data_IF_484287392204
#
_entry.id   IF_484287392204
#
_cell.length_a   1.000
_cell.length_b   1.000
_cell.length_c   1.000
_cell.angle_alpha   90.00
_cell.angle_beta   90.00
_cell.angle_gamma   90.00
#
_symmetry.space_group_name_H-M   'P 1'
#
loop_
_entity.id
_entity.type
_entity.pdbx_description
1 polymer ?
#
# COMPACT_ATOMS: atom_id res chain seq x y z
N UNK A 1 -3.97 26.13 -4.01
CA UNK A 1 -2.53 26.02 -5.40
C UNK A 1 -3.77 26.14 -6.37
N UNK A 2 -5.06 26.99 -6.83
CA UNK A 2 -4.73 26.70 -7.74
C UNK A 2 -4.60 27.72 -8.90
N UNK A 3 -3.22 27.49 -9.94
CA UNK A 3 -2.94 27.73 -10.97
C UNK A 3 -4.09 27.84 -11.69
N UNK A 4 -4.58 29.04 -12.41
CA UNK A 4 -5.69 29.42 -13.14
C UNK A 4 -5.17 30.86 -13.96
N UNK A 5 -5.41 30.68 -15.69
CA UNK A 5 -5.26 31.87 -16.30
C UNK A 5 -7.02 32.18 -16.65
N UNK A 6 -7.14 34.00 -15.73
CA UNK A 6 -8.59 34.44 -15.87
C UNK A 6 -8.50 35.39 -17.08
N UNK A 7 -9.33 35.42 -17.50
CA UNK A 7 -9.38 36.47 -18.71
C UNK A 7 -10.57 37.69 -17.94
N UNK A 8 -9.42 38.98 -17.92
CA UNK A 8 -9.70 40.03 -17.33
C UNK A 8 -10.43 41.44 -18.03
N UNK A 9 -11.02 41.69 -18.20
CA UNK A 9 -11.45 42.93 -18.91
C UNK A 9 -10.85 44.27 -18.33
N UNK A 10 -10.30 45.33 -18.63
CA UNK A 10 -9.90 46.30 -18.35
C UNK A 10 -10.04 47.37 -19.02
N UNK A 11 -10.94 48.57 -18.55
CA UNK A 11 -11.89 49.08 -19.14
C UNK A 11 -10.96 50.79 -18.79
N UNK A 12 -11.10 51.63 -20.13
CA UNK A 12 -10.13 52.64 -19.81
C UNK A 12 -11.39 54.03 -19.97
N UNK A 13 -11.79 54.94 -19.45
CA UNK A 13 -12.29 55.76 -19.55
C UNK A 13 -11.59 57.42 -19.66
N UNK A 14 -12.09 58.25 -21.08
CA UNK A 14 -11.43 59.62 -21.01
C UNK A 14 -12.42 60.91 -20.25
N UNK A 15 -11.68 61.64 -20.54
CA UNK A 15 -12.39 62.81 -19.47
C UNK A 15 -13.77 63.34 -20.43
N UNK A 16 -13.70 63.01 -21.33
CA UNK A 16 -15.23 63.32 -22.16
C UNK A 16 -16.66 62.11 -22.14
N UNK A 17 -15.80 60.74 -21.58
CA UNK A 17 -16.62 59.46 -21.28
C UNK A 17 -16.82 58.83 -22.10
N UNK A 18 -16.37 58.73 -23.22
CA UNK A 18 -15.72 57.28 -24.16
C UNK A 18 -14.86 56.25 -23.12
N UNK A 19 -15.02 54.71 -23.54
CA UNK A 19 -14.90 54.04 -22.84
C UNK A 19 -14.02 53.38 -24.04
N UNK A 20 -12.94 52.52 -23.52
CA UNK A 20 -12.24 51.33 -24.56
C UNK A 20 -11.79 50.13 -23.47
N UNK A 21 -12.05 49.15 -24.14
CA UNK A 21 -11.52 47.70 -23.19
C UNK A 21 -10.75 46.98 -24.03
N UNK A 22 -9.57 46.47 -22.98
CA UNK A 22 -9.01 45.40 -23.97
C UNK A 22 -9.21 43.64 -22.61
N UNK A 23 -8.91 42.82 -23.47
CA UNK A 23 -8.85 41.59 -22.73
C UNK A 23 -7.46 40.86 -22.34
N UNK A 24 -6.94 41.04 -21.12
CA UNK A 24 -5.99 40.53 -20.62
C UNK A 24 -5.80 39.24 -20.00
N UNK A 25 -4.23 38.22 -20.27
CA UNK A 25 -4.80 36.88 -19.81
C UNK A 25 -3.67 37.18 -17.94
N UNK A 26 -4.59 37.40 -17.20
CA UNK A 26 -4.06 37.25 -15.49
C UNK A 26 -3.60 35.62 -15.25
N UNK A 27 -2.33 35.67 -14.83
CA UNK A 27 -1.62 34.59 -14.63
C UNK A 27 -2.16 34.91 -13.37
N UNK A 28 -3.02 33.94 -11.85
CA UNK A 28 -2.38 34.08 -10.29
C UNK A 28 -1.58 33.07 -10.38
N UNK A 29 -0.59 33.47 -9.90
CA UNK A 29 0.49 32.52 -9.45
C UNK A 29 0.93 32.26 -7.95
N UNK A 30 1.03 31.29 -7.06
CA UNK A 30 0.82 31.44 -5.71
C UNK A 30 1.32 32.35 -5.19
N UNK A 31 0.34 32.91 -3.81
CA UNK A 31 1.14 34.06 -3.68
C UNK A 31 1.87 33.90 -2.38
N UNK A 32 2.62 32.91 -2.26
CA UNK A 32 4.23 33.27 -1.86
C UNK A 32 5.13 32.32 -2.28
N UNK A 33 6.59 32.72 -1.89
CA UNK A 33 7.65 31.78 -2.74
C UNK A 33 7.53 30.91 -1.60
N UNK A 34 6.75 30.65 -0.78
CA UNK A 34 6.69 29.57 -0.40
C UNK A 34 5.38 28.48 -0.30
N UNK A 35 4.73 28.62 -1.74
CA UNK A 35 4.04 28.00 -1.82
C UNK A 35 4.75 26.46 -2.40
N UNK A 36 5.09 25.68 -1.62
CA UNK A 36 5.82 24.37 -1.77
C UNK A 36 4.56 23.15 -2.28
N UNK A 37 4.07 23.41 -3.39
CA UNK A 37 2.88 22.51 -3.72
C UNK A 37 3.96 21.25 -3.33
N UNK A 38 3.49 20.84 -2.61
CA UNK A 38 3.98 19.43 -1.92
C UNK A 38 3.88 18.38 -2.55
N UNK A 39 4.45 17.35 -3.07
CA UNK A 39 4.43 16.39 -3.89
C UNK A 39 3.45 15.23 -3.37
N UNK A 40 2.58 14.75 -4.48
CA UNK A 40 1.45 13.52 -4.12
C UNK A 40 2.70 12.22 -4.30
N UNK A 41 2.45 11.68 -3.02
CA UNK A 41 2.63 9.84 -2.86
C UNK A 41 0.86 8.96 -3.13
N UNK A 42 0.74 8.44 -4.21
CA UNK A 42 0.15 7.49 -3.91
C UNK A 42 0.20 6.45 -4.73
N UNK A 43 -0.72 5.36 -4.27
CA UNK A 43 -0.39 3.61 -4.97
C UNK A 43 -1.83 2.83 -4.86
N UNK A 44 -1.63 1.59 -5.39
CA UNK A 44 -2.56 0.67 -5.42
C UNK A 44 -1.80 -0.56 -4.30
N UNK A 45 -2.86 -1.08 -3.13
CA UNK A 45 -2.98 -2.19 -2.80
C UNK A 45 -3.66 -3.13 -3.57
N UNK A 46 -3.09 -4.02 -3.79
CA UNK A 46 -4.15 -5.70 -4.75
C UNK A 46 -3.24 -6.80 -3.92
N UNK A 47 -4.21 -7.71 -3.92
CA UNK A 47 -3.53 -9.07 -4.17
C UNK A 47 -2.51 -9.64 -4.90
N UNK A 48 -1.98 -11.06 -5.45
CA UNK A 48 -1.44 -11.57 -6.34
C UNK A 48 -2.56 -12.15 -7.40
N UNK A 49 -3.96 -12.15 -7.30
CA UNK A 49 -4.99 -12.31 -8.33
C UNK A 49 -5.64 -11.39 -8.25
N UNK A 50 -4.83 -9.73 -8.16
CA UNK A 50 -4.98 -8.40 -8.73
C UNK A 50 -6.79 -7.99 -8.22
N UNK A 51 -6.69 -8.30 -7.07
CA UNK A 51 -8.18 -7.93 -6.57
C UNK A 51 -7.62 -6.70 -5.19
N UNK A 52 -8.03 -5.76 -5.75
CA UNK A 52 -8.11 -4.42 -4.33
C UNK A 52 -7.90 -4.62 -3.33
N UNK A 53 -7.45 -4.10 -2.20
CA UNK A 53 -7.76 -4.75 -0.52
C UNK A 53 -8.18 -3.45 -0.17
N UNK A 54 -9.30 -3.16 0.48
CA UNK A 54 -9.46 -2.13 0.89
C UNK A 54 -9.51 -2.58 2.45
N UNK A 55 -9.61 -1.05 3.15
CA UNK A 55 -9.36 -0.95 4.82
C UNK A 55 -7.85 -1.32 5.29
N UNK A 56 -6.95 -1.60 4.27
CA UNK A 56 -5.52 -1.36 4.93
C UNK A 56 -5.15 0.10 4.92
N UNK A 57 -4.39 0.54 6.47
CA UNK A 57 -4.27 1.65 7.04
C UNK A 57 -2.90 1.72 6.52
N UNK A 58 -2.54 2.76 5.48
CA UNK A 58 -0.89 3.13 5.31
C UNK A 58 -0.52 4.00 5.57
N UNK A 59 0.98 4.12 6.49
CA UNK A 59 1.40 5.20 6.91
C UNK A 59 2.83 5.18 6.17
N UNK A 60 2.89 6.66 6.47
CA UNK A 60 4.05 7.65 5.43
C UNK A 60 4.30 8.16 7.14
N UNK A 61 5.85 7.73 7.01
CA UNK A 61 7.10 8.08 8.38
C UNK A 61 8.12 9.06 7.38
N UNK A 62 8.38 9.94 8.13
CA UNK A 62 9.56 10.69 7.83
C UNK A 62 11.48 10.02 8.10
N UNK A 63 12.31 10.27 7.80
CA UNK A 63 13.74 10.08 8.13
C UNK A 63 13.93 9.17 9.16
N UNK A 64 13.34 10.02 10.20
CA UNK A 64 13.17 9.77 12.08
C UNK A 64 12.66 8.91 12.62
N UNK A 65 11.29 8.57 11.64
CA UNK A 65 10.19 7.14 12.17
C UNK A 65 9.19 7.87 12.60
N UNK A 66 9.20 9.32 12.42
CA UNK A 66 8.00 10.28 12.82
C UNK A 66 6.47 10.23 12.06
N UNK A 67 5.34 9.81 12.14
CA UNK A 67 4.45 9.62 11.17
C UNK A 67 4.31 11.02 10.64
N UNK A 68 4.32 11.42 9.37
CA UNK A 68 3.82 12.54 8.78
C UNK A 68 2.79 12.48 8.24
N UNK A 69 1.92 11.56 7.54
CA UNK A 69 0.57 11.24 7.12
C UNK A 69 -0.08 9.87 7.25
N UNK A 70 -1.39 9.44 7.57
CA UNK A 70 -1.87 8.37 7.44
C UNK A 70 -3.12 8.40 6.47
N UNK A 71 -3.32 7.35 5.72
CA UNK A 71 -4.55 6.95 4.79
C UNK A 71 -4.80 5.57 5.05
N UNK A 72 -6.16 5.18 4.51
CA UNK A 72 -7.18 4.43 5.07
C UNK A 72 -7.12 4.00 2.94
N UNK A 73 -7.30 2.89 2.92
CA UNK A 73 -7.31 2.13 0.98
C UNK A 73 -8.92 2.21 1.40
N UNK A 74 -9.40 2.62 0.07
CA UNK A 74 -11.12 2.55 -0.06
C UNK A 74 -11.35 1.70 -0.88
N UNK A 75 -12.32 1.03 -1.53
CA UNK A 75 -12.64 -0.51 -1.86
C UNK A 75 -11.49 -0.72 -3.18
N UNK A 76 -11.22 0.49 -4.13
CA UNK A 76 -10.81 0.11 -4.82
C UNK A 76 -8.98 0.30 -5.15
N UNK A 77 -8.79 0.07 -3.39
CA UNK A 77 -7.05 -0.56 -2.96
C UNK A 77 -6.57 0.89 -2.88
N UNK A 78 -6.54 2.07 -3.49
CA UNK A 78 -6.26 3.30 -3.52
C UNK A 78 -5.97 4.10 -2.18
N UNK A 79 -4.50 4.59 -2.01
CA UNK A 79 -4.12 5.44 -1.25
C UNK A 79 -3.25 6.51 -1.81
N UNK A 80 -3.28 7.48 -0.65
CA UNK A 80 -2.74 8.78 -1.40
C UNK A 80 -2.39 9.78 -0.61
N UNK A 81 -1.31 10.22 -0.49
CA UNK A 81 -0.51 11.55 0.84
C UNK A 81 -0.50 12.71 -0.42
N UNK A 82 -1.12 14.08 0.13
CA UNK A 82 -0.89 14.99 -0.90
C UNK A 82 0.43 16.02 0.05
N UNK A 83 0.45 17.05 -0.51
CA UNK A 83 1.22 18.06 0.05
C UNK A 83 2.95 17.46 0.77
N UNK A 84 3.18 16.63 0.60
CA UNK A 84 4.32 15.92 0.92
C UNK A 84 5.69 16.29 0.85
N UNK A 85 6.73 17.22 1.58
CA UNK A 85 7.86 17.89 1.28
C UNK A 85 8.50 17.19 0.24
N UNK A 86 9.27 17.68 -0.47
CA UNK A 86 10.38 17.38 -1.52
C UNK A 86 11.42 17.24 -0.61
N UNK A 87 12.68 16.66 -0.80
CA UNK A 87 14.04 16.54 -0.84
C UNK A 87 13.96 15.74 0.50
N UNK A 88 13.22 14.99 1.04
CA UNK A 88 13.36 14.70 2.22
C UNK A 88 13.41 12.77 1.84
N UNK A 89 13.64 12.08 2.88
CA UNK A 89 13.35 10.50 2.84
C UNK A 89 11.54 10.21 4.06
N UNK A 90 11.25 9.40 3.36
CA UNK A 90 9.80 8.98 3.39
C UNK A 90 9.63 7.28 3.76
N UNK A 91 9.21 6.74 4.35
CA UNK A 91 8.73 4.87 4.68
C UNK A 91 7.13 4.97 4.41
N UNK A 92 7.16 4.05 3.47
CA UNK A 92 5.47 3.81 3.23
C UNK A 92 5.07 2.39 3.61
N UNK A 93 4.59 2.41 4.95
CA UNK A 93 4.22 0.88 5.83
C UNK A 93 3.05 0.99 5.52
N UNK A 94 2.05 -0.13 5.22
CA UNK A 94 0.92 -0.88 5.07
C UNK A 94 0.95 -1.27 6.42
N UNK A 95 -0.55 -1.57 6.77
CA UNK A 95 -1.27 -2.52 8.05
C UNK A 95 -2.46 -2.53 7.95
N UNK A 96 -2.72 -4.28 8.27
CA UNK A 96 -3.98 -4.89 8.16
C UNK A 96 -4.13 -5.84 9.13
N UNK A 97 -4.73 -6.04 9.94
CA UNK A 97 -5.10 -7.30 11.44
C UNK A 97 -6.14 -7.70 11.12
N UNK A 98 -6.82 -7.24 10.67
CA UNK A 98 -8.45 -7.72 10.75
C UNK A 98 -8.94 -9.28 10.00
N UNK A 99 -10.30 -9.60 10.62
CA UNK A 99 -10.58 -10.58 10.39
C UNK A 99 -9.58 -11.97 9.93
N UNK A 100 -8.95 -12.33 10.75
CA UNK A 100 -7.99 -13.52 10.55
C UNK A 100 -8.54 -14.67 10.21
N UNK A 101 -9.45 -14.88 9.63
CA UNK A 101 -10.12 -16.22 9.74
C UNK A 101 -10.32 -16.21 8.26
N UNK A 102 -10.59 -15.07 7.81
CA UNK A 102 -11.42 -14.75 6.60
C UNK A 102 -10.51 -15.73 5.16
N UNK A 103 -10.90 -16.40 4.51
CA UNK A 103 -10.71 -17.31 3.66
C UNK A 103 -10.00 -18.13 3.60
N UNK A 104 -9.56 -18.36 5.27
CA UNK A 104 -8.74 -19.71 6.17
C UNK A 104 -9.40 -20.44 6.74
N UNK A 105 -9.32 -22.27 5.55
CA UNK A 105 -10.01 -23.07 6.14
C UNK A 105 -8.85 -24.25 5.99
N UNK A 106 -9.70 -25.54 6.81
CA UNK A 106 -9.47 -26.36 6.42
C UNK A 106 -8.29 -27.38 5.13
N UNK A 107 -9.11 -26.75 4.25
CA UNK A 107 -8.34 -27.21 2.87
C UNK A 107 -7.27 -26.33 2.36
N UNK A 108 -6.96 -24.95 3.24
CA UNK A 108 -5.59 -24.52 2.98
C UNK A 108 -4.57 -25.40 4.03
N UNK A 109 -5.11 -26.06 5.15
CA UNK A 109 -3.97 -27.22 5.63
C UNK A 109 -3.57 -28.19 4.94
N UNK A 110 -4.91 -28.75 3.63
CA UNK A 110 -4.33 -29.31 3.06
C UNK A 110 -3.40 -29.56 2.02
N UNK A 111 -3.56 -27.85 1.44
CA UNK A 111 -2.38 -27.04 0.76
C UNK A 111 -1.30 -26.89 0.74
N UNK A 112 -0.96 -26.63 2.12
CA UNK A 112 -0.05 -26.65 2.94
C UNK A 112 0.89 -28.20 3.01
N UNK A 113 0.09 -28.64 3.70
CA UNK A 113 0.62 -30.52 3.69
C UNK A 113 1.17 -30.50 3.08
N UNK A 114 0.50 -30.43 1.34
CA UNK A 114 1.16 -31.45 0.30
C UNK A 114 2.30 -30.41 -0.14
N UNK A 115 2.63 -29.49 0.25
CA UNK A 115 3.50 -28.38 -0.15
C UNK A 115 4.67 -28.95 0.97
N UNK A 116 4.70 -28.97 1.85
CA UNK A 116 5.49 -30.13 2.78
C UNK A 116 5.83 -31.29 2.54
N UNK A 117 5.23 -31.61 2.14
CA UNK A 117 5.51 -33.44 1.77
C UNK A 117 5.95 -33.23 -0.17
N UNK A 118 6.27 -32.45 -0.42
CA UNK A 118 6.27 -32.06 -1.99
C UNK A 118 5.65 -32.68 -3.01
N UNK A 119 4.85 -32.93 -2.63
CA UNK A 119 3.56 -33.74 -3.79
C UNK A 119 2.59 -32.61 -4.58
N UNK A 120 2.59 -31.34 -3.75
CA UNK A 120 2.54 -30.42 -5.00
C UNK A 120 2.51 -29.29 -4.47
N UNK A 121 3.90 -28.15 -4.56
CA UNK A 121 4.34 -27.34 -4.16
C UNK A 121 3.70 -26.38 -4.47
N UNK A 122 3.57 -24.97 -3.53
CA UNK A 122 2.57 -23.98 -3.39
C UNK A 122 3.13 -23.37 -4.53
N UNK A 123 2.51 -22.68 -5.96
CA UNK A 123 3.59 -22.40 -6.81
C UNK A 123 3.67 -20.58 -7.20
N UNK A 124 3.87 -20.13 -6.20
CA UNK A 124 3.67 -18.35 -5.88
C UNK A 124 4.55 -17.84 -4.57
N UNK A 125 5.57 -17.47 -4.28
CA UNK A 125 6.37 -17.04 -3.20
C UNK A 125 5.30 -16.26 -2.58
N UNK A 126 4.04 -15.66 -2.82
CA UNK A 126 2.97 -14.85 -1.94
C UNK A 126 2.36 -16.14 -1.22
N UNK A 127 2.07 -17.53 -1.39
CA UNK A 127 1.46 -18.41 -1.28
C UNK A 127 2.04 -18.90 -0.04
N UNK A 128 3.60 -19.08 -0.53
CA UNK A 128 4.60 -19.51 0.22
C UNK A 128 4.46 -18.98 1.96
N UNK A 129 4.58 -17.33 1.68
CA UNK A 129 4.46 -16.51 2.52
C UNK A 129 3.56 -16.71 3.43
N UNK A 130 2.14 -17.20 2.56
CA UNK A 130 1.04 -17.20 3.43
C UNK A 130 0.83 -18.56 4.14
N UNK A 131 1.52 -19.17 4.08
CA UNK A 131 1.78 -20.71 4.83
C UNK A 131 2.47 -20.77 5.84
N UNK A 132 3.52 -19.48 6.11
CA UNK A 132 4.11 -19.41 7.04
C UNK A 132 3.67 -18.71 8.33
N UNK A 133 2.57 -18.82 8.78
CA UNK A 133 1.67 -18.95 9.77
C UNK A 133 2.23 -18.03 10.95
N UNK A 134 3.08 -18.79 11.45
CA UNK A 134 4.10 -18.31 12.41
C UNK A 134 5.43 -17.47 12.29
N UNK A 135 5.76 -17.06 10.93
CA UNK A 135 6.80 -15.99 10.69
C UNK A 135 7.85 -16.35 10.97
N UNK A 136 7.95 -17.85 10.92
CA UNK A 136 9.31 -18.73 11.33
C UNK A 136 10.73 -18.68 9.94
N UNK A 137 9.59 -17.94 8.70
CA UNK A 137 10.91 -18.00 7.29
C UNK A 137 10.79 -19.49 7.15
N UNK A 138 9.80 -20.55 7.56
CA UNK A 138 9.81 -21.74 6.87
C UNK A 138 8.62 -22.65 7.14
N UNK A 139 8.01 -22.81 6.09
CA UNK A 139 7.07 -23.88 5.89
C UNK A 139 7.34 -25.16 6.64
N UNK A 140 6.17 -25.43 7.62
CA UNK A 140 6.52 -26.72 8.26
C UNK A 140 5.26 -26.96 8.86
N UNK A 141 5.10 -28.03 10.05
CA UNK A 141 3.87 -28.75 10.82
C UNK A 141 3.60 -27.34 11.76
N UNK A 142 4.23 -27.09 11.91
CA UNK A 142 4.23 -25.93 13.28
C UNK A 142 3.32 -24.61 12.53
N UNK A 143 3.63 -24.33 11.39
CA UNK A 143 2.37 -23.67 10.98
C UNK A 143 0.74 -24.21 10.50
N UNK A 144 0.64 -25.02 10.52
CA UNK A 144 -0.16 -26.11 10.49
C UNK A 144 -1.09 -26.12 11.78
N UNK A 145 -0.65 -26.28 13.25
CA UNK A 145 -0.55 -26.32 14.48
C UNK A 145 -1.34 -24.94 14.52
N UNK A 146 -0.41 -23.75 14.46
CA UNK A 146 -0.82 -21.88 14.61
C UNK A 146 -2.06 -21.92 13.97
N UNK A 147 -2.10 -22.67 12.61
CA UNK A 147 -3.35 -22.14 11.78
C UNK A 147 -4.48 -22.99 12.32
N UNK A 148 -4.33 -24.10 12.61
CA UNK A 148 -6.13 -24.86 13.65
C UNK A 148 -5.87 -24.02 14.63
N UNK A 149 -5.30 -23.73 15.63
CA UNK A 149 -5.45 -23.01 16.52
C UNK A 149 -6.33 -21.72 16.38
N UNK A 150 -6.17 -21.21 15.19
CA UNK A 150 -6.78 -19.68 14.92
C UNK A 150 -8.68 -20.27 14.22
N UNK A 151 -8.45 -21.50 13.32
CA UNK A 151 -9.33 -21.54 12.82
C UNK A 151 -10.43 -22.62 14.20
N UNK A 152 -9.98 -23.21 14.86
CA UNK A 152 -11.05 -23.27 16.03
C UNK A 152 -11.25 -22.10 16.78
N UNK A 153 -10.62 -20.82 16.58
CA UNK A 153 -10.99 -19.71 17.60
C UNK A 153 -10.49 -19.74 19.14
N UNK A 154 -9.15 -21.13 18.90
CA UNK A 154 -8.46 -21.10 20.64
C UNK A 154 -7.67 -20.11 20.05
N UNK A 155 -6.95 -19.27 19.18
CA UNK A 155 -5.90 -18.46 19.53
C UNK A 155 -6.23 -17.19 18.45
N UNK A 156 -6.81 -15.86 18.71
CA UNK A 156 -7.10 -14.91 18.22
C UNK A 156 -6.29 -13.89 17.63
N UNK A 157 -4.50 -14.21 17.63
CA UNK A 157 -4.09 -13.80 17.11
C UNK A 157 -2.78 -15.15 16.56
N UNK A 158 -1.73 -14.52 15.44
CA UNK A 158 -1.07 -15.74 14.71
C UNK A 158 0.54 -15.36 16.14
N UNK A 159 1.48 -16.57 15.76
CA UNK A 159 2.53 -16.18 16.95
C UNK A 159 3.27 -15.38 16.58
N UNK A 160 4.72 -15.27 16.60
CA UNK A 160 5.71 -14.15 16.69
C UNK A 160 5.08 -13.03 16.27
N UNK A 161 3.93 -12.53 16.50
CA UNK A 161 3.72 -11.14 16.54
C UNK A 161 3.20 -10.78 14.92
N UNK A 162 2.69 -12.05 13.93
CA UNK A 162 2.51 -12.06 12.49
C UNK A 162 0.70 -11.56 12.41
N UNK A 163 0.65 -10.76 11.51
CA UNK A 163 -0.72 -10.13 11.42
C UNK A 163 -0.95 -10.68 10.31
N UNK A 164 -2.59 -10.77 10.29
CA UNK A 164 -3.63 -11.19 9.44
C UNK A 164 -3.44 -11.12 7.72
N UNK A 165 -2.77 -9.78 7.23
CA UNK A 165 -1.97 -9.52 6.09
C UNK A 165 -0.40 -9.06 6.26
N UNK A 166 -0.06 -9.21 4.99
CA UNK A 166 1.70 -8.89 5.49
C UNK A 166 1.74 -8.48 4.05
N UNK A 167 2.06 -7.23 3.75
CA UNK A 167 2.45 -6.68 2.27
C UNK A 167 4.31 -6.45 1.90
N UNK A 168 3.80 -6.41 0.54
CA UNK A 168 5.09 -6.53 -0.15
C UNK A 168 5.29 -5.70 -1.28
N UNK A 169 6.44 -5.03 -1.65
CA UNK A 169 6.12 -3.63 -3.19
C UNK A 169 5.84 -4.84 -3.82
N UNK A 170 4.93 -4.05 -4.87
CA UNK A 170 4.39 -4.61 -5.62
C UNK A 170 5.67 -5.25 -7.32
N UNK A 171 6.87 -4.06 -7.49
CA UNK A 171 8.08 -4.13 -7.80
C UNK A 171 9.01 -5.12 -7.51
N UNK A 172 8.57 -5.46 -6.07
CA UNK A 172 9.67 -6.27 -5.86
C UNK A 172 9.59 -7.50 -6.64
N UNK A 173 11.16 -7.72 -6.88
CA UNK A 173 11.27 -8.83 -7.71
C UNK A 173 12.02 -10.12 -6.38
N UNK A 174 11.10 -11.10 -6.05
CA UNK A 174 12.01 -12.37 -5.42
C UNK A 174 13.04 -13.19 -6.42
N UNK A 175 14.51 -12.99 -5.86
CA UNK A 175 15.61 -13.35 -5.82
C UNK A 175 15.37 -15.19 -6.28
N UNK A 176 14.74 -15.31 -5.51
CA UNK A 176 14.69 -17.26 -5.00
C UNK A 176 13.10 -17.08 -5.26
N UNK A 177 11.81 -17.77 -6.24
CA UNK A 177 10.59 -17.49 -5.79
C UNK A 177 10.12 -18.98 -4.61
N UNK A 178 10.69 -20.08 -5.07
CA UNK A 178 10.98 -20.95 -4.11
C UNK A 178 11.53 -20.95 -2.75
N UNK A 179 11.73 -19.72 -2.80
CA UNK A 179 12.46 -19.82 -0.94
C UNK A 179 12.12 -18.15 -1.20
N UNK A 180 10.75 -17.66 -1.04
CA UNK A 180 10.98 -16.25 -0.71
C UNK A 180 11.60 -15.79 0.04
N UNK A 181 11.87 -16.33 1.46
CA UNK A 181 12.80 -16.07 3.00
C UNK A 181 13.77 -15.87 3.01
N UNK A 182 14.88 -16.16 1.31
CA UNK A 182 16.20 -15.38 1.71
C UNK A 182 16.70 -15.06 -0.15
N UNK A 183 16.99 -13.61 0.42
CA UNK A 183 16.95 -13.01 1.38
C UNK A 183 15.92 -12.32 1.59
N UNK A 184 15.72 -11.67 2.76
CA UNK A 184 14.18 -11.43 3.38
C UNK A 184 14.18 -10.20 2.20
N UNK A 185 12.55 -10.47 2.49
CA UNK A 185 11.69 -9.00 1.58
C UNK A 185 11.10 -8.27 2.04
N UNK A 186 11.32 -6.75 1.87
CA UNK A 186 10.83 -5.65 2.54
C UNK A 186 9.37 -5.54 2.80
N UNK A 187 8.56 -5.06 3.46
CA UNK A 187 7.53 -4.96 4.16
C UNK A 187 6.96 -3.52 4.19
N UNK A 188 7.65 -2.06 3.85
CA UNK A 188 7.66 -1.24 3.65
C UNK A 188 8.23 -0.44 2.25
N UNK A 189 8.16 0.66 1.53
CA UNK A 189 8.71 1.15 0.63
C UNK A 189 9.54 2.52 1.40
N UNK A 190 10.54 2.38 0.69
CA UNK A 190 11.75 3.56 0.91
C UNK A 190 11.72 4.36 -0.04
N UNK A 191 11.52 6.09 0.06
CA UNK A 191 11.62 6.66 -0.64
C UNK A 191 12.66 7.44 -0.39
N UNK A 192 13.99 7.83 -1.16
CA UNK A 192 15.06 8.37 -0.70
C UNK A 192 14.97 9.76 -2.33
N UNK A 193 15.34 10.98 -1.19
CA UNK A 193 15.37 12.19 -1.61
C UNK A 193 13.84 12.31 -2.78
N UNK A 194 12.63 12.73 -1.95
CA UNK A 194 11.65 12.30 -2.85
C UNK A 194 11.92 13.86 -3.83
N UNK A 195 11.34 13.41 -4.79
CA UNK A 195 11.40 14.63 -6.25
C UNK A 195 10.42 14.62 -7.19
N UNK A 196 9.72 15.00 -7.33
CA UNK A 196 8.14 14.63 -7.98
C UNK A 196 6.98 13.79 -7.13
N UNK A 197 6.26 14.04 -7.91
CA UNK A 197 5.06 12.53 -7.68
C UNK A 197 5.30 11.34 -8.22
N UNK A 198 4.79 10.86 -7.35
CA UNK A 198 5.28 8.83 -7.13
C UNK A 198 3.74 8.51 -6.96
N UNK A 199 3.13 8.35 -7.92
CA UNK A 199 1.57 7.82 -8.10
C UNK A 199 1.33 6.08 -8.30
N UNK A 200 2.85 5.60 -8.06
CA UNK A 200 2.75 4.10 -8.35
C UNK A 200 3.28 3.04 -7.59
N UNK A 201 3.32 4.00 -5.82
CA UNK A 201 4.01 3.12 -5.07
C UNK A 201 3.01 1.67 -4.42
N UNK A 202 3.45 0.85 -5.25
CA UNK A 202 1.76 -0.13 -5.18
C UNK A 202 2.51 -1.16 -4.40
N UNK A 203 1.48 -2.05 -3.37
CA UNK A 203 2.02 -3.12 -2.50
C UNK A 203 1.19 -4.43 -3.33
N UNK A 204 1.47 -5.74 -2.77
CA UNK A 204 1.23 -6.94 -2.73
C UNK A 204 0.64 -7.42 -1.56
N UNK A 205 -0.84 -7.63 -1.30
CA UNK A 205 -1.34 -8.06 0.09
C UNK A 205 -1.14 -9.14 0.10
N UNK A 206 -1.02 -10.02 1.37
CA UNK A 206 -0.65 -11.37 1.68
C UNK A 206 -1.53 -12.00 2.49
N UNK A 207 -3.20 -12.65 2.53
CA UNK A 207 -3.72 -13.58 3.67
C UNK A 207 -3.48 -14.06 3.95
N UNK A 208 -2.62 -14.08 5.62
CA UNK A 208 -1.45 -15.07 6.33
C UNK A 208 -2.97 -16.05 6.28
N UNK A 209 -2.09 -17.45 6.45
CA UNK A 209 -2.84 -18.94 6.22
C UNK A 209 -4.08 -19.10 4.80
N UNK A 210 -4.10 -18.34 3.68
CA UNK A 210 -5.00 -18.35 3.20
C UNK A 210 -3.65 -18.50 1.58
N UNK A 211 -4.28 -19.63 0.89
CA UNK A 211 -2.85 -20.13 -0.24
C UNK A 211 -3.83 -20.89 -1.12
N UNK A 212 -4.96 -20.19 -1.14
CA UNK A 212 -5.77 -20.50 -2.45
C UNK A 212 -6.59 -19.59 -2.98
N UNK A 213 -6.01 -18.20 -2.23
CA UNK A 213 -6.90 -17.06 -1.98
C UNK A 213 -8.25 -16.29 -2.61
N UNK A 214 -8.77 -17.43 -1.23
CA UNK A 214 -10.16 -17.40 -1.25
C UNK A 214 -10.85 -16.19 -0.40
N UNK A 215 -9.83 -15.58 0.35
CA UNK A 215 -10.17 -14.35 1.32
C UNK A 215 -11.01 -13.30 0.53
N UNK A 216 -11.78 -12.66 1.03
CA UNK A 216 -12.22 -11.24 0.35
C UNK A 216 -11.75 -10.17 0.93
N UNK A 217 -10.77 -9.70 -0.38
CA UNK A 217 -9.80 -8.60 0.20
C UNK A 217 -10.66 -7.29 1.07
N UNK A 218 -11.72 -7.15 1.13
CA UNK A 218 -12.60 -6.20 1.74
C UNK A 218 -12.74 -6.06 3.01
N UNK A 219 -12.95 -7.49 3.35
CA UNK A 219 -12.95 -8.26 4.63
C UNK A 219 -11.44 -7.69 5.68
#
# INVERSE_FOLDING_TARGET
CEEGQYIVEIWATDSVGNQAFCNQILTVLPGDANCNCGVEIAGVISNEANLTVGGAMVTLSDAQGATVAMDTTAANGLYSFTEIAEGENYTITPYKNSNLTNGVTTFDMVLITRHILGVAPLNSPYKIIAADVNKSGTVTTFDLVALQMVILNVSTSFPNGNTSWRFIPADYNFPNPSNPFNPPFPEFIELVNLNGNRPEEDFIAIKVGDVNNSANPQN
#
